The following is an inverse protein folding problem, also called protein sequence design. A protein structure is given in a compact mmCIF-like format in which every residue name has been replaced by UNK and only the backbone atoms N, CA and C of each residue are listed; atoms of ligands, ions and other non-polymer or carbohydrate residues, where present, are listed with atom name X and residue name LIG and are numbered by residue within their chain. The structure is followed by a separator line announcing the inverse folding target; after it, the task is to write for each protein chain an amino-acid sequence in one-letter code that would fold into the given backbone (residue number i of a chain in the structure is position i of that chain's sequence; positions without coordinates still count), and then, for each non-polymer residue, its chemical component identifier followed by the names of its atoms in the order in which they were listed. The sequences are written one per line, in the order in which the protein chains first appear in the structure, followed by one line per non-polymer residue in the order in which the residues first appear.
data_IF_461142680894
#
_entry.id   IF_461142680894
#
_cell.length_a   1.000
_cell.length_b   1.000
_cell.length_c   1.000
_cell.angle_alpha   90.00
_cell.angle_beta   90.00
_cell.angle_gamma   90.00
#
_symmetry.space_group_name_H-M   'P 1'
#
loop_
_entity.id
_entity.type
_entity.pdbx_description
1 polymer ?
#
# COMPACT_ATOMS: atom_id res chain seq x y z
N UNK A 1 -21.93 8.46 -45.34
CA UNK A 1 -21.40 8.84 -43.96
C UNK A 1 -21.81 7.54 -43.25
N UNK A 2 -21.34 7.19 -42.52
CA UNK A 2 -21.54 5.56 -42.01
C UNK A 2 -21.44 5.95 -40.27
N UNK A 3 -22.15 5.77 -39.24
CA UNK A 3 -22.67 5.94 -37.96
C UNK A 3 -21.42 5.03 -37.33
N UNK A 4 -20.11 5.62 -36.93
CA UNK A 4 -19.34 5.26 -36.52
C UNK A 4 -19.44 4.38 -34.92
N UNK A 5 -19.54 3.55 -34.30
CA UNK A 5 -19.51 2.98 -33.17
C UNK A 5 -19.54 4.20 -32.34
N UNK A 6 -20.23 4.68 -31.75
CA UNK A 6 -20.09 5.33 -30.35
C UNK A 6 -19.58 4.80 -29.02
N UNK A 7 -18.40 4.10 -29.34
CA UNK A 7 -17.56 3.38 -28.08
C UNK A 7 -17.97 4.13 -26.50
N UNK A 8 -18.57 4.92 -26.43
CA UNK A 8 -18.87 5.45 -25.34
C UNK A 8 -20.16 5.25 -24.33
N UNK A 9 -21.19 4.86 -25.32
CA UNK A 9 -22.28 4.12 -25.29
C UNK A 9 -22.18 2.56 -24.68
N UNK A 10 -21.32 1.89 -25.51
CA UNK A 10 -20.56 0.57 -24.60
C UNK A 10 -19.91 0.62 -23.24
N UNK A 11 -19.53 1.48 -22.87
CA UNK A 11 -18.88 1.80 -21.77
C UNK A 11 -19.58 2.04 -20.72
N UNK A 12 -20.22 2.41 -20.71
CA UNK A 12 -21.91 3.25 -19.91
C UNK A 12 -22.16 1.97 -19.09
N UNK A 13 -22.10 0.90 -20.40
CA UNK A 13 -23.03 -0.44 -19.15
C UNK A 13 -22.23 -1.35 -18.94
N UNK A 14 -20.66 -0.67 -18.87
CA UNK A 14 -19.41 -1.76 -18.25
C UNK A 14 -18.94 -1.43 -16.93
N UNK A 15 -19.36 -0.07 -16.66
CA UNK A 15 -18.39 1.20 -15.57
C UNK A 15 -19.28 0.71 -14.81
N UNK A 16 -21.08 0.80 -14.11
CA UNK A 16 -21.07 0.03 -13.12
C UNK A 16 -21.06 -1.45 -12.69
N UNK A 17 -20.86 -1.41 -13.24
CA UNK A 17 -20.32 -3.69 -13.27
C UNK A 17 -18.79 -3.84 -12.65
N UNK A 18 -17.81 -2.85 -12.85
CA UNK A 18 -16.17 -3.02 -12.85
C UNK A 18 -16.50 -3.02 -11.01
N UNK A 19 -15.32 -4.35 -10.80
CA UNK A 19 -15.29 -4.84 -9.80
C UNK A 19 -13.53 -4.64 -9.22
N UNK A 20 -12.72 -4.78 -10.01
CA UNK A 20 -11.46 -4.86 -10.10
C UNK A 20 -10.94 -3.80 -11.05
N UNK A 21 -10.19 -3.09 -10.59
CA UNK A 21 -9.58 -1.93 -11.66
C UNK A 21 -7.87 -2.31 -11.34
N UNK A 22 -6.82 -2.53 -11.93
CA UNK A 22 -5.41 -2.50 -12.29
C UNK A 22 -4.96 -1.75 -13.12
N UNK A 23 -4.02 -0.72 -12.23
CA UNK A 23 -3.46 0.33 -12.73
C UNK A 23 -1.90 0.58 -13.12
N UNK A 24 -1.70 0.28 -14.41
CA UNK A 24 0.08 0.20 -14.31
C UNK A 24 0.06 0.74 -15.93
N UNK A 25 1.52 1.51 -16.01
CA UNK A 25 1.53 2.07 -17.03
C UNK A 25 3.12 0.98 -17.78
N UNK A 26 3.05 0.44 -18.63
CA UNK A 26 4.38 0.08 -19.49
C UNK A 26 5.34 1.45 -19.44
N UNK A 27 6.68 0.86 -19.41
CA UNK A 27 7.24 1.71 -19.52
C UNK A 27 8.06 1.87 -20.73
N UNK A 28 7.21 1.81 -21.74
CA UNK A 28 7.64 1.93 -23.23
C UNK A 28 7.20 3.11 -23.97
N UNK A 29 6.47 3.84 -23.60
CA UNK A 29 5.78 4.69 -24.44
C UNK A 29 6.55 6.06 -23.86
N UNK A 30 7.50 6.87 -23.70
CA UNK A 30 7.75 8.21 -23.93
C UNK A 30 6.84 9.36 -24.37
N UNK A 31 5.70 8.71 -23.58
CA UNK A 31 4.05 9.53 -23.99
C UNK A 31 4.68 10.16 -22.35
N UNK A 32 4.33 11.46 -21.97
CA UNK A 32 4.19 11.66 -20.06
C UNK A 32 2.77 12.34 -20.39
N UNK A 33 2.03 11.27 -20.07
CA UNK A 33 0.51 11.38 -19.20
C UNK A 33 1.00 12.26 -17.61
N UNK A 34 0.54 13.65 -17.95
CA UNK A 34 0.55 13.87 -16.65
C UNK A 34 -0.02 13.05 -15.70
N UNK A 35 1.22 12.97 -14.68
CA UNK A 35 0.94 12.15 -13.53
C UNK A 35 -0.59 12.44 -12.81
N UNK A 36 -1.76 11.44 -12.80
CA UNK A 36 -3.08 11.82 -12.22
C UNK A 36 -4.09 12.18 -13.00
N UNK A 37 -3.63 12.15 -14.10
CA UNK A 37 -4.88 12.23 -15.82
C UNK A 37 -5.82 11.09 -16.08
N UNK A 38 -5.57 9.92 -16.16
CA UNK A 38 -5.77 8.30 -16.14
C UNK A 38 -6.05 7.90 -14.28
N UNK A 39 -6.02 8.36 -13.24
CA UNK A 39 -6.16 7.97 -12.56
C UNK A 39 -7.57 8.63 -11.83
N UNK A 40 -7.38 10.14 -12.08
CA UNK A 40 -8.72 10.82 -11.97
C UNK A 40 -9.71 10.70 -12.72
N UNK A 41 -9.42 10.23 -13.64
CA UNK A 41 -10.64 9.35 -14.62
C UNK A 41 -11.40 8.03 -14.22
N UNK A 42 -10.43 7.27 -13.36
CA UNK A 42 -10.87 5.96 -13.02
C UNK A 42 -11.53 6.43 -11.89
N UNK A 43 -11.83 7.71 -11.10
CA UNK A 43 -12.64 7.46 -9.96
C UNK A 43 -14.29 8.30 -10.39
N UNK A 44 -14.41 8.50 -11.74
CA UNK A 44 -15.56 9.27 -12.47
C UNK A 44 -16.06 7.75 -13.05
N UNK A 45 -16.01 6.86 -12.31
CA UNK A 45 -16.50 5.40 -12.49
C UNK A 45 -17.68 5.00 -11.69
N UNK A 46 -18.73 5.53 -11.97
CA UNK A 46 -19.97 5.13 -10.73
C UNK A 46 -19.47 5.67 -9.05
N UNK A 47 -18.62 6.56 -9.49
CA UNK A 47 -18.05 6.88 -7.99
C UNK A 47 -17.51 6.07 -7.59
N UNK A 48 -17.17 5.04 -8.05
CA UNK A 48 -16.32 3.81 -7.11
C UNK A 48 -17.21 2.77 -6.51
N UNK A 49 -18.27 3.09 -7.03
CA UNK A 49 -19.50 1.64 -5.64
C UNK A 49 -19.63 0.57 -6.06
N UNK A 50 -19.19 0.63 -7.17
CA UNK A 50 -19.20 -0.96 -7.76
C UNK A 50 -17.38 -1.60 -7.05
N UNK A 51 -16.97 -1.15 -7.10
CA UNK A 51 -15.35 -1.25 -7.32
C UNK A 51 -14.89 -1.95 -5.81
N UNK A 52 -14.78 -3.43 -5.87
CA UNK A 52 -13.87 -3.86 -4.56
C UNK A 52 -12.45 -3.83 -4.46
N UNK A 53 -11.59 -4.15 -5.58
CA UNK A 53 -10.06 -3.84 -5.66
C UNK A 53 -9.44 -3.17 -6.78
N UNK A 54 -8.72 -2.52 -6.05
CA UNK A 54 -7.76 -1.25 -6.47
C UNK A 54 -6.38 -2.17 -6.46
N UNK A 55 -5.57 -1.85 -7.34
CA UNK A 55 -4.39 -2.50 -7.47
C UNK A 55 -3.46 -1.44 -8.46
N UNK A 56 -2.29 -1.13 -7.64
CA UNK A 56 -1.51 -0.01 -8.39
C UNK A 56 -0.14 -0.70 -8.85
N UNK A 57 0.00 -1.08 -10.10
CA UNK A 57 1.49 -1.68 -10.56
C UNK A 57 2.44 -0.28 -11.38
N UNK A 58 3.61 -0.56 -10.96
CA UNK A 58 4.85 0.63 -10.67
C UNK A 58 4.53 1.23 -12.18
N UNK A 59 4.13 2.72 -11.43
CA UNK A 59 5.22 3.84 -12.05
C UNK A 59 5.93 4.58 -11.98
N UNK A 60 7.30 4.64 -12.78
CA UNK A 60 8.46 5.56 -12.59
C UNK A 60 7.91 6.67 -12.99
N UNK A 61 8.12 7.36 -11.72
CA UNK A 61 7.88 9.07 -11.66
C UNK A 61 9.53 9.19 -11.87
N UNK A 62 9.83 9.78 -13.16
CA UNK A 62 10.74 10.81 -13.29
C UNK A 62 10.83 11.34 -11.79
N UNK A 63 12.41 11.53 -11.43
CA UNK A 63 12.53 11.77 -9.93
C UNK A 63 12.83 13.39 -10.09
N UNK A 64 12.28 13.93 -10.45
CA UNK A 64 11.99 15.68 -10.17
C UNK A 64 12.00 15.39 -8.81
N UNK A 65 12.36 16.94 -8.02
CA UNK A 65 12.29 16.90 -7.01
C UNK A 65 11.63 17.61 -6.05
N UNK A 66 9.80 17.21 -6.83
CA UNK A 66 8.55 17.54 -5.85
C UNK A 66 8.66 15.82 -5.63
N UNK A 67 8.10 15.83 -3.84
CA UNK A 67 7.35 14.88 -3.46
C UNK A 67 5.74 14.47 -4.07
N UNK A 68 5.86 13.83 -5.29
CA UNK A 68 4.23 13.41 -5.81
C UNK A 68 3.96 12.08 -4.96
N UNK A 69 2.50 11.96 -4.87
CA UNK A 69 2.19 10.76 -4.66
C UNK A 69 1.31 9.88 -5.96
N UNK A 70 0.65 9.28 -5.95
CA UNK A 70 -0.24 8.37 -7.03
C UNK A 70 -0.87 9.52 -7.56
N UNK A 71 -1.50 10.60 -7.02
CA UNK A 71 -2.55 11.55 -7.16
C UNK A 71 -2.04 13.26 -7.58
N UNK A 72 -0.97 13.09 -7.72
CA UNK A 72 -0.21 14.01 -7.91
C UNK A 72 -0.31 14.85 -7.20
N UNK A 73 0.83 16.57 -7.45
CA UNK A 73 1.45 17.50 -6.41
C UNK A 73 0.44 18.01 -5.78
N UNK A 74 0.93 18.77 -4.36
CA UNK A 74 -0.28 19.31 -3.83
C UNK A 74 -0.06 20.73 -4.17
N UNK A 75 -0.04 21.51 -5.27
CA UNK A 75 -0.09 22.69 -5.66
C UNK A 75 -1.10 22.52 -6.97
N UNK A 76 -1.72 21.25 -7.00
CA UNK A 76 -2.40 21.44 -8.44
C UNK A 76 -4.08 22.26 -7.63
N UNK A 77 -3.86 23.68 -7.33
CA UNK A 77 -4.79 24.70 -7.32
C UNK A 77 -5.86 24.65 -8.36
N UNK A 78 -6.33 23.30 -9.26
CA UNK A 78 -7.05 23.39 -10.19
C UNK A 78 -8.48 23.09 -9.17
N UNK A 79 -9.74 24.33 -9.25
CA UNK A 79 -10.61 24.34 -8.63
C UNK A 79 -11.74 22.64 -8.90
N UNK A 80 -11.32 22.02 -9.82
CA UNK A 80 -12.36 21.27 -9.93
C UNK A 80 -10.90 19.58 -9.28
N UNK A 81 -10.30 20.10 -8.52
CA UNK A 81 -8.77 18.79 -7.93
C UNK A 81 -9.63 17.66 -6.87
N UNK A 82 -11.08 18.18 -6.76
CA UNK A 82 -12.11 17.02 -5.64
C UNK A 82 -12.07 15.98 -5.88
N UNK A 83 -12.14 15.35 -6.79
CA UNK A 83 -12.65 14.05 -7.60
C UNK A 83 -12.58 13.10 -6.19
N UNK A 84 -12.04 13.23 -5.22
CA UNK A 84 -11.71 12.10 -4.28
C UNK A 84 -12.80 12.44 -3.18
N UNK A 85 -13.45 13.96 -3.66
CA UNK A 85 -14.73 14.31 -2.55
C UNK A 85 -15.43 13.88 -3.07
N UNK A 86 -15.86 13.55 -4.08
CA UNK A 86 -17.17 13.22 -5.16
C UNK A 86 -17.34 11.48 -5.35
N UNK A 87 -16.39 10.60 -4.58
CA UNK A 87 -16.00 9.77 -4.74
C UNK A 87 -16.69 8.60 -3.54
N UNK A 88 -17.56 7.69 -3.90
CA UNK A 88 -18.68 6.80 -2.59
C UNK A 88 -17.61 5.28 -2.98
N UNK A 89 -16.33 5.15 -1.93
CA UNK A 89 -15.84 4.08 -2.26
C UNK A 89 -16.59 3.03 -1.09
N UNK A 90 -17.50 2.64 -0.96
CA UNK A 90 -18.12 1.98 0.33
C UNK A 90 -17.95 0.87 0.14
N UNK A 91 -17.38 0.05 -0.80
CA UNK A 91 -17.67 -1.37 -1.29
C UNK A 91 -15.91 -2.08 -1.39
N UNK A 92 -15.01 -0.89 -1.48
CA UNK A 92 -13.50 -1.50 -1.30
C UNK A 92 -12.78 -2.31 -0.26
N UNK A 93 -12.90 -3.75 -0.88
CA UNK A 93 -11.88 -4.53 0.15
C UNK A 93 -10.64 -4.96 0.31
N UNK A 94 -10.11 -4.18 -0.92
CA UNK A 94 -8.16 -3.96 -1.26
C UNK A 94 -7.78 -2.90 -1.57
N UNK A 95 -6.81 -2.52 -1.39
CA UNK A 95 -5.96 -1.49 -2.29
C UNK A 95 -4.67 -1.47 -2.11
N UNK A 96 -4.00 -2.13 -3.08
CA UNK A 96 -2.59 -2.29 -2.92
C UNK A 96 -1.87 -1.78 -4.06
N UNK A 97 -0.42 -1.71 -3.12
CA UNK A 97 0.38 -0.73 -4.08
C UNK A 97 2.01 -1.44 -4.67
N UNK A 98 2.29 -1.30 -5.72
CA UNK A 98 3.84 -0.81 -5.43
C UNK A 98 4.72 -0.88 -4.84
N UNK A 99 6.11 -0.61 -4.74
CA UNK A 99 6.48 -0.55 -3.52
C UNK A 99 6.99 1.11 -3.66
N UNK A 100 6.95 2.08 -4.65
CA UNK A 100 7.03 3.15 -5.44
C UNK A 100 6.04 4.10 -5.47
N UNK A 101 4.67 3.66 -5.38
CA UNK A 101 3.58 4.00 -5.40
C UNK A 101 2.42 4.37 -3.84
N UNK A 102 3.17 5.42 -3.14
CA UNK A 102 2.45 5.95 -2.33
C UNK A 102 0.98 6.56 -1.90
N UNK A 103 0.61 6.60 -1.32
CA UNK A 103 -0.61 7.59 -1.12
C UNK A 103 -0.59 8.83 -0.02
N UNK A 104 -0.81 9.99 -0.01
CA UNK A 104 -0.66 10.70 0.86
C UNK A 104 -2.03 10.03 2.14
N UNK A 105 -1.62 10.26 3.46
CA UNK A 105 -2.65 9.95 4.32
C UNK A 105 -3.48 10.41 4.31
N UNK A 106 -3.93 11.63 4.39
CA UNK A 106 -5.30 12.36 3.75
C UNK A 106 -6.00 12.06 2.69
N UNK A 107 -5.34 11.66 1.81
CA UNK A 107 -5.81 11.37 0.47
C UNK A 107 -6.30 10.35 0.47
N UNK A 108 -5.35 9.23 1.28
CA UNK A 108 -5.92 8.00 1.37
C UNK A 108 -7.14 7.48 2.26
N UNK A 109 -7.11 8.87 3.48
CA UNK A 109 -8.65 8.85 4.42
C UNK A 109 -9.92 9.24 3.36
N UNK A 110 -9.76 10.22 2.96
CA UNK A 110 -10.84 10.13 1.88
C UNK A 110 -11.41 9.41 1.20
N UNK A 111 -10.34 8.08 0.31
CA UNK A 111 -10.96 7.00 -0.42
C UNK A 111 -11.25 6.20 0.24
N UNK A 112 -11.03 6.27 1.48
CA UNK A 112 -11.11 4.56 2.23
C UNK A 112 -11.87 4.75 3.42
N UNK A 113 -12.38 5.85 4.06
CA UNK A 113 -13.27 6.36 4.79
C UNK A 113 -14.34 5.40 5.08
N UNK A 114 -15.30 5.42 3.97
CA UNK A 114 -16.22 4.80 3.89
C UNK A 114 -16.68 3.11 4.05
N UNK A 115 -15.13 2.47 3.52
CA UNK A 115 -15.16 1.40 3.61
C UNK A 115 -14.47 0.76 4.97
N UNK A 116 -14.30 1.57 4.91
CA UNK A 116 -13.49 1.21 6.80
C UNK A 116 -15.06 1.34 7.79
N UNK A 117 -15.58 2.55 7.84
CA UNK A 117 -17.01 2.40 8.49
C UNK A 117 -17.99 1.43 7.97
N UNK A 118 -18.29 0.79 6.55
CA UNK A 118 -19.12 0.03 6.57
C UNK A 118 -18.04 -1.76 6.38
N UNK A 119 -17.08 -1.55 7.63
CA UNK A 119 -15.95 -2.93 7.41
C UNK A 119 -15.98 -4.06 6.22
N UNK A 120 -15.53 -3.04 5.31
CA UNK A 120 -15.62 -4.05 3.87
C UNK A 120 -14.04 -3.76 3.16
N UNK A 121 -13.23 -2.92 3.88
CA UNK A 121 -11.40 -3.21 3.62
C UNK A 121 -10.88 -4.08 4.00
N UNK A 122 -10.43 -4.76 3.76
CA UNK A 122 -9.52 -6.58 4.38
C UNK A 122 -8.39 -6.15 4.32
N UNK A 123 -7.72 -5.28 2.55
CA UNK A 123 -6.56 -5.64 2.85
C UNK A 123 -6.03 -3.92 2.27
N UNK A 124 -5.02 -3.65 3.11
CA UNK A 124 -4.45 -1.81 2.21
C UNK A 124 -2.59 -2.27 2.09
N UNK A 125 -2.27 -1.15 1.69
CA UNK A 125 -0.95 -1.43 1.90
C UNK A 125 -0.50 0.33 1.71
N UNK A 126 0.51 0.37 2.79
CA UNK A 126 1.07 1.60 3.07
C UNK A 126 2.62 1.93 2.77
N UNK A 127 2.94 2.64 1.53
CA UNK A 127 3.89 2.76 0.79
C UNK A 127 4.32 4.00 1.40
N UNK A 128 5.76 4.23 1.83
CA UNK A 128 6.43 5.45 2.80
C UNK A 128 7.32 6.01 1.30
N UNK A 129 7.17 7.48 1.54
CA UNK A 129 7.79 8.15 0.37
C UNK A 129 9.07 8.20 0.38
N UNK A 130 9.68 7.56 -1.21
CA UNK A 130 11.47 7.82 -1.77
C UNK A 130 11.71 8.96 -1.04
N UNK A 131 12.77 9.23 -0.34
CA UNK A 131 13.83 10.23 -0.23
C UNK A 131 15.33 10.33 0.44
N UNK A 132 15.71 11.56 -0.67
CA UNK A 132 17.10 11.98 -0.08
C UNK A 132 17.79 10.94 0.93
N UNK A 133 18.92 10.14 0.98
CA UNK A 133 19.57 9.32 1.49
C UNK A 133 19.47 10.16 2.93
N UNK A 134 20.12 11.00 3.01
CA UNK A 134 20.02 11.82 4.02
C UNK A 134 18.64 12.04 5.12
N UNK A 135 18.04 12.30 4.50
CA UNK A 135 16.79 12.31 5.57
C UNK A 135 16.38 10.77 5.82
N UNK A 136 16.41 9.65 4.86
CA UNK A 136 16.25 8.36 5.32
C UNK A 136 17.42 8.23 6.74
N UNK A 137 18.37 8.77 7.12
CA UNK A 137 18.87 8.77 8.32
C UNK A 137 18.19 8.83 9.54
N UNK A 138 17.48 9.70 9.56
CA UNK A 138 16.53 10.24 10.68
C UNK A 138 15.48 9.71 11.03
N UNK A 139 14.46 8.85 10.31
CA UNK A 139 13.91 8.08 11.00
C UNK A 139 12.41 8.70 11.32
N UNK A 140 12.45 10.25 11.78
CA UNK A 140 11.61 10.84 12.08
C UNK A 140 10.44 10.89 10.68
N UNK A 141 10.81 10.97 9.19
CA UNK A 141 10.01 11.70 8.37
C UNK A 141 8.90 10.25 8.18
N UNK A 142 9.13 8.71 8.05
CA UNK A 142 8.81 7.30 8.38
C UNK A 142 7.32 7.58 9.58
N UNK A 143 8.18 7.96 10.64
CA UNK A 143 6.97 8.05 11.73
C UNK A 143 5.88 9.31 11.74
N UNK A 144 6.06 10.17 11.04
CA UNK A 144 5.34 11.69 10.58
C UNK A 144 4.66 10.68 9.58
N UNK A 145 4.69 9.82 8.82
CA UNK A 145 3.74 9.37 7.77
C UNK A 145 3.25 8.66 8.24
N UNK A 146 3.80 7.63 8.98
CA UNK A 146 2.25 6.84 9.78
C UNK A 146 1.71 7.15 10.09
N UNK A 147 2.01 8.35 11.39
CA UNK A 147 1.48 8.84 12.17
C UNK A 147 0.29 9.66 11.47
N UNK A 148 0.25 9.95 9.95
CA UNK A 148 -0.86 10.74 9.31
C UNK A 148 -2.07 9.51 8.82
N UNK A 149 -1.49 8.10 9.55
CA UNK A 149 -2.55 7.36 9.15
C UNK A 149 -3.11 6.55 10.37
N UNK A 150 -3.10 7.40 11.62
CA UNK A 150 -3.95 7.29 13.15
C UNK A 150 -5.05 6.59 12.87
N UNK A 151 -6.06 7.43 12.05
CA UNK A 151 -7.09 7.41 11.41
C UNK A 151 -7.66 5.97 10.76
N UNK A 152 -6.89 4.79 10.63
CA UNK A 152 -6.87 3.35 10.34
C UNK A 152 -7.30 2.53 11.89
N UNK A 153 -6.50 3.41 13.04
CA UNK A 153 -6.00 2.50 14.07
C UNK A 153 -7.45 1.27 14.11
N UNK A 154 -7.41 0.61 14.76
CA UNK A 154 -8.64 -0.40 15.53
C UNK A 154 -9.76 -0.80 14.64
N UNK A 155 -9.16 -0.42 13.19
CA UNK A 155 -10.29 -1.06 12.02
C UNK A 155 -10.41 -2.47 11.90
N UNK A 156 -11.64 -3.38 12.37
CA UNK A 156 -12.01 -4.73 12.66
C UNK A 156 -11.64 -5.38 11.49
N UNK A 157 -12.30 -4.80 10.14
CA UNK A 157 -12.29 -5.52 8.77
C UNK A 157 -10.93 -5.87 8.14
N UNK A 158 -9.91 -5.40 8.76
CA UNK A 158 -8.47 -5.62 8.08
C UNK A 158 -7.50 -6.37 8.27
N UNK A 159 -7.67 -7.35 7.90
CA UNK A 159 -6.65 -8.53 7.84
C UNK A 159 -5.30 -8.90 7.46
N UNK A 160 -5.43 -7.89 6.16
CA UNK A 160 -4.05 -7.49 5.57
C UNK A 160 -3.19 -6.56 5.78
N UNK A 161 -2.18 -6.07 6.11
CA UNK A 161 -1.42 -4.76 5.78
C UNK A 161 -0.13 -5.13 4.89
N UNK A 162 0.53 -4.01 3.60
CA UNK A 162 1.59 -4.09 3.30
C UNK A 162 1.89 -2.83 3.83
N UNK A 163 3.24 -3.03 4.45
CA UNK A 163 4.10 -1.71 4.84
C UNK A 163 5.63 -1.59 3.77
N UNK A 164 5.74 -0.23 3.04
CA UNK A 164 6.91 -0.82 2.42
C UNK A 164 7.62 1.01 2.11
N UNK A 165 8.90 0.49 2.11
CA UNK A 165 9.59 1.77 1.97
C UNK A 165 9.65 2.80 2.72
N UNK A 166 9.87 1.85 4.03
CA UNK A 166 10.51 2.62 5.29
C UNK A 166 11.58 2.14 5.61
N UNK A 167 11.70 3.25 6.75
CA UNK A 167 13.44 2.95 8.09
C UNK A 167 12.94 3.83 9.25
N UNK A 168 12.90 2.54 10.18
CA UNK A 168 12.66 3.29 11.59
C UNK A 168 13.92 3.12 11.88
N UNK A 169 14.41 3.93 12.72
CA UNK A 169 15.49 3.82 14.20
C UNK A 169 14.79 2.78 15.10
N UNK A 170 15.92 1.56 15.12
CA UNK A 170 15.57 1.11 16.45
C UNK A 170 16.47 1.53 17.93
N UNK A 171 16.00 2.89 18.39
CA UNK A 171 16.53 2.73 19.63
C UNK A 171 16.37 2.01 20.66
N UNK A 172 16.74 0.59 20.90
CA UNK A 172 15.84 -0.47 21.70
C UNK A 172 16.34 0.25 23.31
N UNK A 173 16.08 1.76 23.61
CA UNK A 173 15.84 1.96 24.76
C UNK A 173 14.96 2.43 25.24
N UNK A 174 13.70 2.84 24.47
CA UNK A 174 12.28 2.18 25.13
C UNK A 174 11.29 1.88 24.15
N UNK A 175 9.96 1.51 24.50
CA UNK A 175 9.00 0.71 23.48
C UNK A 175 8.27 1.77 22.77
N UNK A 176 8.51 3.45 23.32
CA UNK A 176 8.21 4.37 22.56
C UNK A 176 8.54 4.27 21.26
N UNK A 177 9.64 4.25 20.91
CA UNK A 177 10.56 4.01 19.71
C UNK A 177 10.27 2.86 18.80
N UNK A 178 9.29 2.36 19.02
CA UNK A 178 8.70 1.53 18.24
C UNK A 178 7.08 1.86 17.33
N UNK A 179 6.88 3.11 16.38
CA UNK A 179 6.03 3.25 16.10
C UNK A 179 5.19 2.32 15.00
N UNK A 180 5.70 1.60 14.03
CA UNK A 180 4.98 0.71 13.31
C UNK A 180 4.72 -0.51 14.08
N UNK A 181 5.48 -1.46 14.73
CA UNK A 181 4.57 -2.60 15.77
C UNK A 181 3.57 -2.05 16.55
N UNK A 182 3.71 -0.99 17.31
CA UNK A 182 2.61 0.34 17.96
C UNK A 182 1.45 0.32 17.45
N UNK A 183 1.77 0.67 15.82
CA UNK A 183 0.42 0.90 14.68
C UNK A 183 -0.45 -0.74 14.76
N UNK A 184 0.54 -1.45 14.34
CA UNK A 184 0.18 -2.83 13.68
C UNK A 184 -0.76 -3.63 14.94
N UNK A 185 0.07 -3.59 16.32
CA UNK A 185 -0.96 -3.91 16.73
C UNK A 185 -2.27 -3.49 17.45
N UNK A 186 -2.65 -2.32 16.65
CA UNK A 186 -4.19 -1.54 17.01
C UNK A 186 -4.95 -2.01 16.02
N UNK A 187 -4.81 -3.36 14.97
CA UNK A 187 -5.98 -4.13 14.31
C UNK A 187 -6.08 -5.15 15.12
N UNK A 188 -7.07 -5.75 15.28
CA UNK A 188 -7.41 -6.86 16.30
C UNK A 188 -7.52 -8.04 15.41
N UNK A 189 -7.58 -8.01 14.27
CA UNK A 189 -7.70 -9.00 13.22
C UNK A 189 -6.91 -8.99 12.31
N UNK A 190 -6.09 -8.72 12.50
CA UNK A 190 -4.80 -8.16 11.52
C UNK A 190 -3.77 -9.68 11.15
N UNK A 191 -3.84 -10.59 10.25
CA UNK A 191 -3.11 -11.85 10.46
C UNK A 191 -2.31 -12.45 9.24
N UNK A 192 -2.64 -10.90 8.20
CA UNK A 192 -0.82 -10.83 7.25
C UNK A 192 -0.59 -9.69 7.48
N UNK A 193 1.18 -10.02 6.94
CA UNK A 193 2.04 -8.37 7.18
C UNK A 193 2.55 -8.65 6.02
N UNK A 194 2.73 -7.48 4.90
CA UNK A 194 3.87 -7.66 3.94
C UNK A 194 4.78 -7.04 4.55
N UNK A 195 6.55 -6.82 4.28
CA UNK A 195 7.10 -6.00 4.45
C UNK A 195 8.17 -5.74 3.66
N UNK A 196 8.96 -4.75 3.51
CA UNK A 196 10.01 -4.80 2.77
C UNK A 196 11.43 -4.02 2.78
N UNK A 197 12.24 -4.55 3.48
CA UNK A 197 13.66 -4.09 4.13
C UNK A 197 14.30 -2.98 3.32
N UNK A 198 14.01 -2.67 1.58
CA UNK A 198 14.92 -1.89 0.80
C UNK A 198 15.75 -0.82 1.38
N UNK A 199 15.13 -0.11 2.26
CA UNK A 199 16.25 1.19 2.77
C UNK A 199 16.76 0.63 4.20
N UNK A 200 16.98 -0.35 4.88
CA UNK A 200 17.84 -0.89 5.38
C UNK A 200 18.96 -1.25 4.41
N UNK A 201 18.96 -1.40 3.41
CA UNK A 201 20.84 -1.70 2.48
C UNK A 201 21.33 -3.27 2.95
N UNK A 202 22.64 -3.22 3.67
CA UNK A 202 22.98 -4.40 4.49
C UNK A 202 22.60 -4.61 5.83
N UNK A 203 21.67 -3.81 6.11
CA UNK A 203 21.44 -3.75 7.69
C UNK A 203 20.26 -4.90 7.85
N UNK A 204 20.50 -6.06 7.57
CA UNK A 204 19.67 -6.86 7.88
C UNK A 204 19.35 -7.34 9.20
N UNK A 205 19.93 -7.15 10.41
CA UNK A 205 19.76 -7.18 11.82
C UNK A 205 18.84 -6.33 12.10
N UNK A 206 19.03 -4.83 11.54
CA UNK A 206 17.76 -3.85 11.81
C UNK A 206 16.98 -4.39 11.62
N UNK A 207 16.47 -4.69 10.44
CA UNK A 207 15.24 -5.29 9.93
C UNK A 207 14.20 -6.32 10.60
N UNK A 208 15.57 -7.34 10.79
CA UNK A 208 15.23 -8.48 11.81
C UNK A 208 14.46 -8.08 13.00
N UNK A 209 15.63 -7.26 13.82
CA UNK A 209 14.72 -6.53 14.92
C UNK A 209 13.41 -5.78 14.96
N UNK A 210 13.23 -5.30 14.04
CA UNK A 210 11.98 -4.45 13.40
C UNK A 210 10.55 -5.87 13.43
N UNK A 211 11.15 -6.86 12.47
CA UNK A 211 9.99 -8.00 12.54
C UNK A 211 9.64 -8.75 13.53
N UNK A 212 10.64 -8.95 14.31
CA UNK A 212 11.21 -9.54 16.04
C UNK A 212 10.10 -8.37 16.89
N UNK A 213 10.47 -7.35 17.02
CA UNK A 213 9.05 -5.96 17.18
C UNK A 213 7.96 -6.33 17.36
N UNK A 214 7.55 -5.81 15.92
CA UNK A 214 5.70 -6.49 15.33
C UNK A 214 5.66 -7.94 15.55
N UNK A 215 5.83 -8.84 15.96
CA UNK A 215 5.74 -10.26 16.66
C UNK A 215 5.55 -10.06 17.74
N UNK A 216 6.13 -9.29 18.26
CA UNK A 216 5.85 -9.16 19.61
C UNK A 216 4.59 -8.59 20.60
N UNK A 217 4.06 -7.89 19.53
CA UNK A 217 2.97 -7.05 19.78
C UNK A 217 1.54 -7.17 19.11
N UNK A 218 1.67 -8.31 17.94
CA UNK A 218 0.37 -8.51 17.01
C UNK A 218 0.11 -9.88 17.25
N UNK A 219 -0.97 -10.49 16.62
CA UNK A 219 -0.90 -11.99 16.66
C UNK A 219 -0.90 -12.30 14.88
N UNK A 220 -0.07 -12.39 14.46
CA UNK A 220 -0.14 -12.49 13.03
C UNK A 220 0.08 -13.77 12.75
N UNK A 221 -0.28 -14.54 11.55
CA UNK A 221 -0.46 -15.75 11.37
C UNK A 221 1.21 -15.92 10.33
N UNK A 222 0.78 -14.70 9.02
CA UNK A 222 2.17 -14.67 7.82
C UNK A 222 2.96 -13.60 7.89
N UNK A 223 3.66 -13.24 7.62
CA UNK A 223 4.64 -12.52 6.98
C UNK A 223 5.14 -12.66 5.75
N UNK A 224 5.06 -11.91 4.65
CA UNK A 224 5.54 -11.98 3.73
C UNK A 224 6.75 -10.99 3.65
N UNK A 225 7.93 -10.87 3.16
CA UNK A 225 9.34 -10.30 2.85
C UNK A 225 10.22 -10.61 2.05
N UNK A 226 10.86 -9.86 1.32
CA UNK A 226 11.51 -10.03 0.51
C UNK A 226 13.03 -9.59 0.29
N UNK A 227 13.70 -8.95 1.40
CA UNK A 227 14.50 -8.28 1.80
C UNK A 227 15.58 -9.28 2.50
N UNK A 228 15.84 -10.54 2.67
CA UNK A 228 17.07 -11.22 3.63
C UNK A 228 17.48 -12.03 2.38
N UNK A 229 18.77 -11.91 2.05
CA UNK A 229 19.64 -12.90 1.63
C UNK A 229 19.48 -14.43 2.33
N UNK A 230 19.60 -15.44 1.41
CA UNK A 230 19.49 -17.09 1.52
C UNK A 230 20.54 -17.34 2.61
N UNK A 231 19.58 -17.65 3.30
CA UNK A 231 20.59 -18.30 4.09
C UNK A 231 20.94 -17.21 5.54
N UNK A 232 20.60 -16.34 5.69
CA UNK A 232 21.42 -15.42 6.51
C UNK A 232 21.18 -15.64 7.87
N UNK A 233 21.92 -15.01 8.82
CA UNK A 233 22.13 -15.24 10.30
C UNK A 233 21.00 -14.27 10.68
N UNK A 234 20.25 -13.08 10.50
CA UNK A 234 19.32 -12.81 10.97
C UNK A 234 17.63 -12.91 9.82
N UNK A 235 17.82 -13.90 9.11
CA UNK A 235 17.07 -14.58 8.67
C UNK A 235 16.49 -15.76 9.72
N UNK A 236 17.63 -16.24 10.24
CA UNK A 236 17.53 -17.78 10.69
C UNK A 236 16.81 -17.26 12.17
N UNK A 237 17.68 -16.46 13.03
CA UNK A 237 16.70 -15.46 13.99
C UNK A 237 15.23 -15.15 13.69
N UNK A 238 15.02 -14.77 12.64
CA UNK A 238 13.56 -14.23 12.64
C UNK A 238 12.37 -16.05 12.60
N UNK A 239 12.98 -16.55 11.47
CA UNK A 239 12.25 -17.80 11.57
C UNK A 239 12.28 -18.78 12.90
N UNK A 240 13.37 -18.69 13.54
CA UNK A 240 13.41 -19.45 15.14
C UNK A 240 12.42 -18.25 15.96
N UNK A 241 11.93 -17.45 15.98
CA UNK A 241 11.10 -16.68 16.43
C UNK A 241 9.73 -17.03 16.05
N UNK A 242 9.66 -16.84 14.75
CA UNK A 242 8.52 -17.03 14.25
C UNK A 242 7.89 -18.43 14.41
N UNK A 243 8.66 -19.43 14.45
CA UNK A 243 8.18 -20.94 14.32
C UNK A 243 7.68 -21.03 16.38
N UNK A 244 8.49 -20.57 17.42
CA UNK A 244 7.90 -20.51 18.68
C UNK A 244 6.60 -19.87 18.23
N UNK A 245 6.30 -18.32 17.78
CA UNK A 245 5.04 -18.24 17.86
C UNK A 245 3.81 -18.58 16.73
N UNK A 246 4.46 -19.80 16.37
CA UNK A 246 3.01 -20.06 15.31
C UNK A 246 2.94 -19.04 14.15
N UNK A 247 4.16 -18.53 13.77
CA UNK A 247 3.75 -17.41 12.65
C UNK A 247 4.44 -17.81 11.37
N UNK A 248 4.26 -18.07 10.44
CA UNK A 248 4.96 -18.35 8.80
C UNK A 248 5.67 -17.30 8.47
N UNK A 249 6.82 -17.13 7.71
CA UNK A 249 7.52 -16.65 7.27
C UNK A 249 7.91 -16.99 6.05
N UNK A 250 7.16 -16.09 5.06
CA UNK A 250 7.48 -16.66 3.37
C UNK A 250 7.91 -15.50 2.54
N UNK A 251 8.98 -15.86 1.83
CA UNK A 251 10.13 -15.08 1.24
C UNK A 251 9.57 -15.32 -0.13
N UNK A 252 8.57 -14.53 -1.05
CA UNK A 252 8.53 -15.05 -2.22
C UNK A 252 9.65 -14.56 -3.19
N UNK A 253 9.55 -15.17 -4.22
CA UNK A 253 10.09 -14.91 -5.65
C UNK A 253 10.25 -13.25 -5.95
N UNK A 254 11.13 -12.49 -6.27
CA UNK A 254 10.97 -10.84 -6.01
C UNK A 254 10.52 -10.89 -7.89
N UNK A 255 10.42 -11.28 -8.54
CA UNK A 255 10.01 -11.55 -10.07
C UNK A 255 8.02 -11.93 -9.70
N UNK A 256 7.64 -12.74 -9.23
CA UNK A 256 6.33 -13.03 -8.28
C UNK A 256 5.53 -11.90 -7.64
N UNK A 257 6.39 -11.75 -6.72
CA UNK A 257 6.10 -10.93 -5.79
C UNK A 257 5.64 -9.33 -6.23
N UNK A 258 6.39 -8.73 -7.31
CA UNK A 258 6.08 -7.74 -8.32
C UNK A 258 4.59 -7.96 -9.43
N UNK A 259 4.66 -9.39 -9.97
CA UNK A 259 3.51 -9.51 -10.96
C UNK A 259 2.12 -10.14 -10.17
N UNK A 260 2.10 -10.64 -9.39
CA UNK A 260 1.17 -11.46 -8.41
C UNK A 260 0.36 -10.17 -7.58
N UNK A 261 -1.07 -9.98 -8.29
CA UNK A 261 -2.05 -9.95 -6.78
C UNK A 261 -2.14 -10.74 -6.04
N UNK A 262 -2.25 -11.04 -4.37
CA UNK A 262 -1.81 -12.57 -3.80
C UNK A 262 -2.87 -13.36 -3.60
N UNK A 263 -3.90 -13.30 -5.27
CA UNK A 263 -5.13 -14.11 -5.28
C UNK A 263 -5.99 -13.86 -6.47
N UNK A 264 -5.38 -14.51 -7.74
CA UNK A 264 -5.74 -14.19 -8.83
C UNK A 264 -6.65 -15.73 -9.38
N UNK A 265 -8.14 -15.70 -9.70
CA UNK A 265 -9.35 -14.62 -10.00
C UNK A 265 -9.17 -13.66 -8.60
N UNK A 266 -9.62 -12.29 -8.20
CA UNK A 266 -9.67 -11.40 -7.03
C UNK A 266 -10.97 -12.34 -6.28
N UNK A 267 -11.36 -12.46 -5.62
CA UNK A 267 -12.30 -13.22 -5.03
C UNK A 267 -13.37 -11.85 -5.27
N UNK A 268 -14.89 -12.23 -5.68
CA UNK A 268 -15.65 -10.87 -5.80
C UNK A 268 -16.68 -11.32 -4.98
N UNK A 269 -17.30 -12.38 -4.24
CA UNK A 269 -17.93 -12.77 -3.38
C UNK A 269 -17.72 -12.48 -1.86
N UNK A 270 -18.31 -12.23 -0.26
CA UNK A 270 -17.65 -11.76 0.74
C UNK A 270 -17.09 -13.03 0.96
#
# INVERSE_FOLDING_TARGET
MGPGPRWRDKWDGVWPHLKVLIFGTSAFENVNPPPGAGLRQLICLNRGNSLLHLLFIGISFDSGDEIRDIFGNDHDTLPGSDVIRHSDFRNLRSVRSHRDMWILPDRARILLSNSIENRQLTSFDIVFPERDIRELYSGDLSVRHLKGYDWLRGAPSIHTLGCYGFRFRLDLRNDDDLPLPQFLATFPNLRTLKLDGQYYGEYENDFASVILAIMSVTRLKTIYTTFFQHESYALGRVRDAAQFKGVQILIPDPVEAARCPEQWPMPLEP
#
